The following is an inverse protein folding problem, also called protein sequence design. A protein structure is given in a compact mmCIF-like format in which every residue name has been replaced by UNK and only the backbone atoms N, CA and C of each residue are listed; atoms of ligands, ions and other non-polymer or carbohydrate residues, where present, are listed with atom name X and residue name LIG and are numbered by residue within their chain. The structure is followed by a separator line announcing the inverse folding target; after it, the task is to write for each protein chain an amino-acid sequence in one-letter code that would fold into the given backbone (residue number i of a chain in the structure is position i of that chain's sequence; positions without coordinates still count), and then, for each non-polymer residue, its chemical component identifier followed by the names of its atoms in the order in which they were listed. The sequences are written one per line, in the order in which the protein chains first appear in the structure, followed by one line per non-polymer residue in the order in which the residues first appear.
data_IF_325826730674
#
_entry.id   IF_325826730674
#
_cell.length_a   1.000
_cell.length_b   1.000
_cell.length_c   1.000
_cell.angle_alpha   90.00
_cell.angle_beta   90.00
_cell.angle_gamma   90.00
#
_symmetry.space_group_name_H-M   'P 1'
#
loop_
_entity.id
_entity.type
_entity.pdbx_description
1 polymer ?
#
# COMPACT_ATOMS: atom_id res chain seq x y z
N UNK A 1 8.20 12.11 -12.69
CA UNK A 1 7.38 11.41 -11.58
C UNK A 1 6.06 11.52 -11.64
N UNK A 2 5.70 10.09 -11.76
CA UNK A 2 4.25 9.28 -11.61
C UNK A 2 3.64 9.64 -10.28
N UNK A 3 3.21 11.00 -10.30
CA UNK A 3 1.70 10.89 -9.42
C UNK A 3 0.48 10.35 -9.79
N UNK A 4 -0.21 9.92 -9.09
CA UNK A 4 -1.61 9.93 -8.94
C UNK A 4 -2.71 10.14 -8.11
N UNK A 5 -3.38 10.94 -8.30
CA UNK A 5 -5.02 11.07 -7.30
C UNK A 5 -4.67 12.69 -6.64
N UNK A 6 -5.10 12.86 -5.87
CA UNK A 6 -5.29 14.19 -5.21
C UNK A 6 -3.71 14.38 -4.68
N UNK A 7 -3.99 16.24 -4.51
CA UNK A 7 -2.66 16.46 -3.49
C UNK A 7 -3.23 16.44 -2.07
N UNK A 8 -2.36 16.17 -0.84
CA UNK A 8 -2.84 16.21 0.02
C UNK A 8 -2.36 16.87 0.92
N UNK A 9 -3.02 17.82 1.57
CA UNK A 9 -2.23 19.09 2.66
C UNK A 9 -1.43 18.66 3.68
N UNK A 10 -0.37 19.18 3.87
CA UNK A 10 0.60 18.88 4.79
C UNK A 10 0.53 20.06 5.70
N UNK A 11 1.49 20.37 6.88
CA UNK A 11 1.77 21.22 8.15
C UNK A 11 2.29 22.56 6.70
N UNK A 12 2.26 23.58 7.16
CA UNK A 12 3.21 24.97 6.94
C UNK A 12 3.03 25.29 5.24
N UNK A 13 1.70 24.82 5.05
CA UNK A 13 1.43 24.68 3.56
C UNK A 13 2.63 23.97 2.61
N UNK A 14 2.99 23.17 3.22
CA UNK A 14 3.57 21.83 2.09
C UNK A 14 2.22 20.79 2.06
N UNK A 15 2.56 19.96 0.62
CA UNK A 15 1.57 19.17 0.31
C UNK A 15 2.64 17.76 -0.19
N UNK A 16 1.89 16.50 0.11
CA UNK A 16 1.82 15.13 0.41
C UNK A 16 1.49 14.90 -1.13
N UNK A 17 2.58 14.43 -1.81
CA UNK A 17 2.70 13.49 -3.62
C UNK A 17 2.86 12.39 -2.83
N UNK A 18 1.47 11.07 -3.34
CA UNK A 18 1.99 9.68 -4.06
C UNK A 18 2.40 9.36 -5.10
N UNK A 19 4.23 8.94 -4.71
CA UNK A 19 4.80 8.97 -6.26
C UNK A 19 5.83 7.54 -6.08
N UNK A 20 6.21 6.94 -7.01
CA UNK A 20 6.82 5.95 -7.44
C UNK A 20 8.31 5.64 -6.81
N UNK A 21 8.77 4.65 -6.79
CA UNK A 21 10.15 4.10 -6.52
C UNK A 21 10.38 3.65 -8.22
N UNK A 22 11.84 3.81 -8.42
CA UNK A 22 12.54 3.18 -9.61
C UNK A 22 13.19 1.87 -9.14
N UNK A 23 13.48 2.14 -7.99
CA UNK A 23 15.23 0.84 -7.73
C UNK A 23 14.83 -0.13 -6.40
N UNK A 24 13.18 -0.40 -6.78
CA UNK A 24 12.90 -1.23 -5.94
C UNK A 24 13.31 -2.80 -6.57
N UNK A 25 13.94 -3.26 -5.52
CA UNK A 25 14.30 -4.63 -5.85
C UNK A 25 13.47 -5.80 -4.92
N UNK A 26 13.06 -6.85 -5.59
CA UNK A 26 12.27 -8.13 -5.36
C UNK A 26 13.83 -9.03 -4.37
N UNK A 27 13.32 -9.75 -3.67
CA UNK A 27 14.31 -11.28 -2.94
C UNK A 27 14.77 -12.17 -4.66
N UNK A 28 13.97 -11.62 -5.60
CA UNK A 28 14.70 -12.70 -6.77
C UNK A 28 15.38 -11.96 -7.61
N UNK A 29 15.78 -10.46 -6.85
CA UNK A 29 16.61 -9.58 -7.96
C UNK A 29 15.88 -8.60 -9.31
N UNK A 30 14.38 -9.25 -9.23
CA UNK A 30 14.11 -8.27 -10.12
C UNK A 30 13.70 -6.79 -10.00
N UNK A 31 14.04 -6.03 -10.46
CA UNK A 31 13.90 -4.25 -10.74
C UNK A 31 12.20 -4.65 -10.84
N UNK A 32 11.59 -3.52 -9.72
CA UNK A 32 10.10 -3.25 -10.26
C UNK A 32 10.13 -1.61 -9.93
N UNK A 33 9.80 -1.19 -10.96
CA UNK A 33 9.24 0.18 -10.80
C UNK A 33 7.89 0.41 -10.55
N UNK A 34 7.72 0.50 -8.98
CA UNK A 34 6.39 1.14 -8.06
C UNK A 34 5.83 1.95 -8.41
N UNK A 35 4.24 2.30 -8.13
CA UNK A 35 3.78 3.57 -8.20
C UNK A 35 3.00 3.42 -6.66
N UNK A 36 2.73 4.55 -6.60
CA UNK A 36 2.07 5.28 -5.28
C UNK A 36 2.39 4.47 -3.89
N UNK A 37 3.73 3.95 -4.09
CA UNK A 37 4.26 3.22 -2.59
C UNK A 37 5.64 4.44 -1.96
N UNK A 38 5.77 5.77 -2.15
CA UNK A 38 6.81 6.53 -1.71
C UNK A 38 5.76 7.93 -1.39
N UNK A 39 5.37 8.06 -0.36
CA UNK A 39 4.93 9.68 -0.14
C UNK A 39 5.36 10.40 0.19
N UNK A 40 5.99 11.73 -0.74
CA UNK A 40 6.87 12.81 -0.71
C UNK A 40 6.01 14.08 0.09
N UNK A 41 6.22 14.65 1.19
CA UNK A 41 6.36 15.89 1.39
C UNK A 41 7.12 16.86 0.27
N UNK A 42 6.44 17.52 0.47
CA UNK A 42 6.97 18.98 -0.89
C UNK A 42 6.69 20.43 0.09
N UNK A 43 8.03 21.27 0.09
CA UNK A 43 7.78 22.37 0.31
C UNK A 43 6.80 23.44 -0.99
N UNK A 44 6.70 24.77 -0.62
CA UNK A 44 5.99 25.57 -1.28
C UNK A 44 6.63 25.96 -2.58
N UNK A 45 7.84 25.31 -2.48
CA UNK A 45 9.02 25.37 -4.17
C UNK A 45 9.01 24.50 -4.67
N UNK A 46 8.73 23.50 -4.51
CA UNK A 46 8.85 21.99 -4.76
C UNK A 46 9.70 21.14 -4.20
N UNK A 47 10.67 21.49 -3.32
CA UNK A 47 11.34 20.75 -2.63
C UNK A 47 10.82 19.71 -1.97
N UNK A 48 11.38 18.20 -2.03
CA UNK A 48 11.02 17.36 -1.32
C UNK A 48 11.80 17.26 0.31
N UNK A 49 11.07 17.49 1.07
CA UNK A 49 11.48 17.45 2.27
C UNK A 49 11.59 16.64 3.36
N UNK A 50 10.62 15.77 3.19
CA UNK A 50 10.30 14.38 3.69
C UNK A 50 10.06 13.34 2.91
N UNK A 51 10.20 11.81 2.82
CA UNK A 51 9.33 10.86 2.18
C UNK A 51 9.54 9.48 3.78
N UNK A 52 8.32 9.01 2.67
CA UNK A 52 7.36 8.11 3.83
C UNK A 52 7.83 6.39 2.48
N UNK A 53 8.97 5.69 2.44
CA UNK A 53 9.31 4.50 1.68
C UNK A 53 8.12 3.09 2.01
N UNK A 54 7.13 3.06 1.48
CA UNK A 54 6.28 2.10 2.29
C UNK A 54 6.74 1.00 2.07
N UNK A 55 7.66 0.60 0.90
CA UNK A 55 8.19 -1.04 1.00
C UNK A 55 9.26 -1.06 1.74
N UNK A 56 9.84 -0.09 2.87
CA UNK A 56 10.93 -0.34 4.22
C UNK A 56 9.66 -0.28 5.21
N UNK A 57 8.41 0.00 5.41
CA UNK A 57 7.89 0.48 6.45
C UNK A 57 6.96 -0.55 6.34
N UNK A 58 6.33 -1.46 5.21
CA UNK A 58 5.18 -2.17 4.99
C UNK A 58 5.46 -3.78 4.65
N UNK A 59 4.94 -4.73 5.10
CA UNK A 59 5.22 -6.28 3.82
C UNK A 59 4.60 -5.96 2.74
N UNK A 60 5.18 -5.80 1.58
CA UNK A 60 4.84 -5.69 0.47
C UNK A 60 4.65 -7.63 0.14
N UNK A 61 5.05 -8.56 0.91
CA UNK A 61 5.28 -9.71 0.83
C UNK A 61 3.92 -10.54 1.24
N UNK A 62 2.57 -9.45 2.48
CA UNK A 62 1.81 -10.00 2.81
C UNK A 62 0.54 -10.67 1.69
N UNK A 63 0.17 -12.14 2.03
CA UNK A 63 -0.49 -12.74 1.23
C UNK A 63 -1.39 -11.99 0.55
N UNK A 64 -2.47 -11.02 1.18
CA UNK A 64 -3.39 -10.31 1.08
C UNK A 64 -2.83 -9.65 -0.34
N UNK A 65 -2.07 -8.90 -0.16
CA UNK A 65 -1.01 -8.21 -1.75
C UNK A 65 -1.40 -9.12 -2.87
N UNK A 66 -0.45 -9.98 -2.45
CA UNK A 66 -0.10 -11.23 -3.92
C UNK A 66 -1.09 -11.57 -4.47
N UNK A 67 -2.38 -12.11 -3.44
CA UNK A 67 -3.89 -12.40 -3.99
C UNK A 67 -4.61 -11.28 -4.97
N UNK A 68 -4.28 -10.40 -4.39
CA UNK A 68 -5.07 -8.99 -4.69
C UNK A 68 -4.18 -8.09 -6.19
N UNK A 69 -2.92 -8.59 -6.49
CA UNK A 69 -1.89 -8.75 -7.58
C UNK A 69 -2.63 -9.07 -8.73
N UNK A 70 -2.71 -10.88 -8.48
CA UNK A 70 -3.77 -11.51 -9.39
C UNK A 70 -5.18 -11.21 -9.85
N UNK A 71 -5.27 -10.10 -9.40
CA UNK A 71 -6.88 -9.60 -9.72
C UNK A 71 -6.43 -8.21 -10.43
N UNK A 72 -5.15 -7.78 -9.71
CA UNK A 72 -5.10 -6.17 -10.05
C UNK A 72 -4.86 -5.54 -11.37
N UNK A 73 -4.42 -6.02 -12.56
CA UNK A 73 -4.29 -5.90 -13.57
C UNK A 73 -5.20 -4.42 -14.05
N UNK A 74 -6.13 -4.29 -13.63
CA UNK A 74 -7.19 -3.44 -14.08
C UNK A 74 -7.30 -1.89 -13.80
N UNK A 75 -6.41 -1.42 -13.15
CA UNK A 75 -6.37 0.04 -12.78
C UNK A 75 -4.58 0.64 -13.36
N UNK A 76 -4.15 -0.31 -14.02
CA UNK A 76 -2.96 0.09 -15.06
C UNK A 76 -3.07 0.38 -16.61
N UNK A 77 -4.17 0.16 -17.18
CA UNK A 77 -4.94 0.49 -18.32
C UNK A 77 -3.83 -0.44 -19.05
N UNK A 78 -4.36 -2.15 -18.63
CA UNK A 78 -3.54 -3.01 -19.44
C UNK A 78 -4.86 -3.72 -20.57
N UNK A 79 -4.64 -3.63 -21.72
CA UNK A 79 -5.72 -4.24 -22.40
C UNK A 79 -6.35 -5.50 -21.84
N UNK A 80 -7.63 -5.10 -21.42
CA UNK A 80 -8.92 -6.02 -20.37
C UNK A 80 -8.71 -7.67 -21.18
N UNK A 81 -8.20 -7.48 -22.43
CA UNK A 81 -8.04 -8.68 -23.16
C UNK A 81 -7.15 -9.28 -22.41
N UNK A 82 -5.79 -8.67 -22.45
CA UNK A 82 -5.35 -9.63 -21.70
C UNK A 82 -5.00 -10.47 -20.28
N UNK A 83 -6.52 -9.84 -19.33
CA UNK A 83 -6.65 -10.10 -18.34
C UNK A 83 -6.78 -11.72 -18.05
N UNK A 84 -5.99 -12.17 -17.08
CA UNK A 84 -5.99 -13.73 -16.78
C UNK A 84 -5.16 -14.44 -17.57
N UNK A 85 -4.32 -13.71 -18.90
CA UNK A 85 -3.36 -14.42 -19.61
C UNK A 85 -2.81 -14.88 -18.78
N UNK A 86 -1.51 -16.34 -19.12
CA UNK A 86 -0.54 -16.69 -18.54
C UNK A 86 0.28 -16.07 -19.41
N UNK A 87 1.76 -14.92 -19.25
CA UNK A 87 2.49 -14.81 -19.72
C UNK A 87 3.92 -16.13 -19.81
N UNK A 88 4.64 -16.19 -20.69
CA UNK A 88 5.62 -16.66 -21.00
C UNK A 88 6.79 -16.31 -20.20
N UNK A 89 7.72 -16.83 -19.89
CA UNK A 89 9.01 -16.72 -19.53
C UNK A 89 9.59 -15.65 -20.28
N UNK A 90 9.52 -15.60 -21.66
CA UNK A 90 10.03 -14.63 -22.67
C UNK A 90 9.51 -13.39 -22.55
N UNK A 91 8.11 -13.48 -22.44
CA UNK A 91 7.60 -11.95 -22.40
C UNK A 91 7.48 -11.52 -21.24
N UNK A 92 7.77 -12.37 -19.91
CA UNK A 92 8.22 -11.60 -18.66
C UNK A 92 9.38 -10.96 -18.26
N UNK A 93 10.45 -11.25 -19.42
CA UNK A 93 11.90 -11.11 -19.19
C UNK A 93 11.91 -9.99 -20.33
N UNK A 94 11.18 -10.16 -21.20
CA UNK A 94 11.20 -8.78 -22.56
C UNK A 94 10.33 -7.51 -21.48
N UNK A 95 9.13 -7.68 -20.97
CA UNK A 95 9.11 -6.49 -19.88
C UNK A 95 9.46 -5.91 -18.97
N UNK A 96 10.44 -6.90 -18.00
CA UNK A 96 11.71 -6.69 -17.18
C UNK A 96 12.77 -6.07 -17.87
N UNK A 97 13.23 -6.54 -18.70
CA UNK A 97 13.83 -5.35 -19.68
C UNK A 97 13.42 -3.64 -20.10
N UNK A 98 12.80 -4.09 -20.30
CA UNK A 98 12.04 -2.89 -21.24
C UNK A 98 11.28 -1.77 -20.28
N UNK A 99 11.48 -2.03 -18.88
CA UNK A 99 10.74 -0.91 -17.92
C UNK A 99 9.63 -0.27 -17.90
N UNK A 100 8.96 -1.03 -18.46
CA UNK A 100 7.60 -1.06 -19.31
C UNK A 100 6.89 -1.82 -18.73
N UNK A 101 5.47 -0.83 -17.51
CA UNK A 101 4.53 -1.24 -17.83
C UNK A 101 4.09 -2.07 -17.35
N UNK A 102 3.33 -2.29 -16.46
CA UNK A 102 2.03 -3.15 -15.36
C UNK A 102 2.96 -4.23 -14.07
N UNK A 103 2.05 -5.04 -13.43
CA UNK A 103 2.60 -5.48 -12.66
C UNK A 103 3.28 -6.91 -12.96
N UNK A 104 4.37 -7.10 -12.42
CA UNK A 104 5.12 -8.52 -12.99
C UNK A 104 4.92 -9.23 -12.38
N UNK A 105 3.91 -10.32 -13.34
CA UNK A 105 3.25 -11.57 -13.00
C UNK A 105 4.81 -12.44 -12.42
N UNK A 106 3.77 -13.01 -11.27
CA UNK A 106 4.99 -13.89 -10.65
C UNK A 106 4.92 -13.78 -9.05
N UNK A 107 5.58 -14.90 -8.83
CA UNK A 107 5.74 -14.58 -6.75
C UNK A 107 6.28 -13.62 -6.46
N UNK A 108 5.40 -12.72 -5.72
CA UNK A 108 5.77 -11.42 -5.17
C UNK A 108 5.29 -10.10 -5.64
N UNK A 109 5.78 -8.93 -5.20
CA UNK A 109 5.10 -7.94 -5.12
C UNK A 109 5.31 -7.00 -6.99
N UNK A 110 3.88 -6.92 -7.84
CA UNK A 110 4.48 -5.75 -8.81
C UNK A 110 4.45 -4.67 -8.56
N UNK A 111 4.33 -4.24 -9.73
CA UNK A 111 4.44 -2.39 -9.59
C UNK A 111 3.91 -1.49 -9.31
N UNK A 112 2.51 -2.13 -8.93
CA UNK A 112 1.37 -1.58 -7.72
C UNK A 112 1.32 -2.00 -6.39
N UNK A 113 1.98 -2.62 -5.55
CA UNK A 113 1.93 -3.50 -4.28
C UNK A 113 0.94 -2.57 -3.55
N UNK A 114 1.23 -1.72 -3.50
CA UNK A 114 0.83 -0.97 -2.24
C UNK A 114 -0.69 0.16 -2.71
N UNK A 115 -0.46 0.71 -3.47
CA UNK A 115 -2.11 0.77 -4.31
C UNK A 115 -2.43 1.91 -3.43
N UNK A 116 -1.55 3.17 -2.88
CA UNK A 116 -2.20 4.36 -2.00
C UNK A 116 -3.21 5.04 -2.57
N UNK A 117 -4.41 5.12 -1.96
CA UNK A 117 -5.43 6.39 -2.74
C UNK A 117 -5.85 7.69 -1.94
N UNK A 118 -5.32 7.90 -1.01
CA UNK A 118 -5.32 8.65 0.21
C UNK A 118 -4.46 8.86 1.12
N UNK A 119 -3.70 9.90 1.60
CA UNK A 119 -2.84 10.66 2.53
C UNK A 119 -3.55 12.14 3.66
N UNK A 120 -3.76 11.48 4.45
CA UNK A 120 -4.35 12.72 5.46
C UNK A 120 -3.20 13.00 6.72
N UNK A 121 -2.84 14.26 6.99
CA UNK A 121 -2.51 15.10 8.06
C UNK A 121 -2.69 14.51 9.42
N UNK A 122 -2.18 14.03 10.82
CA UNK A 122 -2.96 13.94 11.43
C UNK A 122 -1.79 15.21 12.33
N UNK A 123 -1.70 16.44 12.85
CA UNK A 123 -1.17 17.13 13.19
C UNK A 123 -1.19 16.99 14.65
N UNK A 124 -1.91 16.13 15.18
CA UNK A 124 -2.16 16.23 17.02
C UNK A 124 -0.75 15.16 17.20
N UNK A 125 0.13 14.24 16.44
CA UNK A 125 1.17 14.34 16.48
C UNK A 125 2.26 13.85 15.64
N UNK A 126 1.89 14.87 14.45
CA UNK A 126 2.78 14.85 13.24
C UNK A 126 2.95 13.46 12.53
N UNK A 127 1.84 13.06 12.20
CA UNK A 127 2.05 11.62 11.60
C UNK A 127 1.19 11.92 10.27
N UNK A 128 1.17 10.41 9.69
CA UNK A 128 0.11 10.56 8.44
C UNK A 128 -0.55 9.28 8.31
N UNK A 129 -1.53 9.46 7.75
CA UNK A 129 -2.59 8.09 7.39
C UNK A 129 -2.93 7.86 6.09
N UNK A 130 -2.71 6.83 5.67
CA UNK A 130 -2.88 6.22 3.91
C UNK A 130 -3.63 5.04 4.43
N UNK A 131 -4.09 5.28 3.03
CA UNK A 131 -5.29 4.12 2.63
C UNK A 131 -4.47 3.32 1.69
N UNK A 132 -4.67 2.42 1.88
CA UNK A 132 -3.51 1.38 1.01
C UNK A 132 -4.23 0.31 0.42
N UNK A 133 -5.02 0.10 -0.53
CA UNK A 133 -5.97 -0.58 -1.58
C UNK A 133 -5.64 -2.28 -1.69
N UNK A 134 -4.06 -2.73 -1.72
CA UNK A 134 -3.49 -3.65 -1.95
C UNK A 134 -3.30 -4.46 -0.67
N UNK A 135 -2.74 -3.48 0.46
CA UNK A 135 -2.95 -4.12 1.46
C UNK A 135 -4.48 -4.42 2.60
N UNK A 136 -5.50 -3.42 1.77
CA UNK A 136 -6.61 -3.60 2.27
C UNK A 136 -6.39 -3.27 3.78
N UNK A 137 -6.02 -2.11 3.85
CA UNK A 137 -5.59 -1.44 5.30
C UNK A 137 -5.62 0.54 5.18
N UNK A 138 -5.95 0.77 6.42
CA UNK A 138 -5.72 2.06 6.10
C UNK A 138 -4.59 2.11 7.68
N UNK A 139 -3.70 3.08 7.48
CA UNK A 139 -2.38 2.70 7.96
C UNK A 139 -1.82 4.05 8.50
N UNK A 140 -1.46 4.26 10.03
CA UNK A 140 -0.70 5.27 10.91
C UNK A 140 0.84 5.10 10.80
N UNK A 141 0.84 5.97 10.14
CA UNK A 141 2.99 6.33 10.02
C UNK A 141 3.31 7.42 11.14
N UNK A 142 4.07 7.52 12.09
CA UNK A 142 4.65 8.33 12.77
C UNK A 142 6.17 9.36 11.62
N UNK A 143 6.81 10.21 11.71
CA UNK A 143 7.41 10.80 11.42
C UNK A 143 8.88 10.12 11.80
N UNK A 144 8.82 9.00 12.89
CA UNK A 144 10.11 8.15 12.44
C UNK A 144 9.78 7.08 11.45
N UNK A 145 9.29 7.12 10.58
CA UNK A 145 8.84 6.10 9.59
C UNK A 145 8.20 4.59 10.35
N UNK A 146 7.43 4.50 11.74
CA UNK A 146 7.44 3.45 12.20
C UNK A 146 5.75 3.87 12.39
N UNK A 147 5.08 2.24 11.60
CA UNK A 147 3.41 2.42 12.07
C UNK A 147 3.06 2.24 13.73
N UNK A 148 2.48 3.32 13.57
CA UNK A 148 1.50 3.48 15.33
C UNK A 148 0.57 2.41 15.47
N UNK A 149 -0.49 2.20 13.94
CA UNK A 149 -1.72 1.44 14.30
C UNK A 149 -1.86 1.44 12.67
N UNK A 150 -2.90 0.09 12.60
CA UNK A 150 -3.26 -0.53 11.28
C UNK A 150 -4.95 -0.84 11.27
N UNK A 151 -5.34 -0.24 10.76
CA UNK A 151 -6.90 -0.63 10.66
C UNK A 151 -7.37 -1.64 9.49
N UNK A 152 -7.24 -2.88 9.45
CA UNK A 152 -7.46 -3.76 8.75
C UNK A 152 -7.77 -5.32 9.74
N UNK A 153 -7.96 -6.59 8.45
CA UNK A 153 -7.97 -7.75 9.13
C UNK A 153 -6.69 -8.14 9.89
N UNK A 154 -7.19 -9.19 10.59
CA UNK A 154 -5.64 -9.09 11.51
C UNK A 154 -4.76 -10.17 10.84
N UNK A 155 -4.86 -10.80 9.41
CA UNK A 155 -4.52 -11.81 9.13
C UNK A 155 -3.02 -11.68 8.20
N UNK A 156 -2.02 -12.32 8.12
CA UNK A 156 -1.21 -12.45 7.53
C UNK A 156 -0.06 -11.87 7.80
N UNK A 157 -0.42 -10.33 9.04
CA UNK A 157 1.21 -9.07 9.25
C UNK A 157 1.90 -9.99 9.41
N UNK A 158 3.19 -9.06 9.63
CA UNK A 158 4.34 -10.22 10.07
C UNK A 158 4.30 -9.38 11.71
N UNK A 159 5.32 -9.79 12.88
CA UNK A 159 4.88 -9.98 13.96
C UNK A 159 4.66 -8.70 14.70
N UNK A 160 5.31 -7.51 14.24
CA UNK A 160 5.60 -6.27 14.43
C UNK A 160 4.54 -5.70 14.05
N UNK A 161 4.12 -5.82 12.94
CA UNK A 161 3.19 -5.29 12.22
C UNK A 161 1.66 -5.57 13.01
N UNK A 162 1.70 -7.15 13.20
CA UNK A 162 0.36 -7.59 13.84
C UNK A 162 -0.05 -6.80 15.05
N UNK A 163 1.18 -6.86 15.68
CA UNK A 163 0.77 -5.81 17.28
C UNK A 163 0.48 -4.66 16.80
N UNK A 164 0.46 -4.11 16.14
CA UNK A 164 -0.30 -2.53 15.67
C UNK A 164 -1.44 -2.63 14.80
N UNK A 165 -2.18 -3.74 14.54
CA UNK A 165 -3.77 -3.80 14.36
C UNK A 165 -4.25 -3.84 15.26
N UNK A 166 -5.73 -2.78 15.00
CA UNK A 166 -6.52 -2.15 15.56
C UNK A 166 -7.46 -3.50 16.15
N UNK A 167 -7.62 -3.36 17.58
CA UNK A 167 -9.03 -4.74 17.74
C UNK A 167 -10.08 -3.86 17.76
N UNK A 168 -11.31 -4.72 16.91
CA UNK A 168 -12.65 -4.39 17.24
C UNK A 168 -13.31 -4.38 18.87
N UNK A 169 -13.73 -3.40 19.14
CA UNK A 169 -14.74 -3.29 20.51
C UNK A 169 -16.02 -2.75 20.34
N UNK A 170 -16.59 -3.49 21.54
CA UNK A 170 -18.20 -2.89 21.42
C UNK A 170 -18.29 -1.61 22.35
N UNK A 171 -19.46 -1.07 22.59
CA UNK A 171 -19.84 0.56 23.11
C UNK A 171 -18.94 0.54 24.37
N UNK A 172 -18.52 -0.24 25.21
CA UNK A 172 -18.22 -0.45 26.76
C UNK A 172 -16.60 -0.77 26.54
N UNK A 173 -16.22 -0.96 25.16
CA UNK A 173 -14.16 -1.40 24.94
C UNK A 173 -13.69 -2.66 25.00
N UNK A 174 -14.91 -3.19 25.24
CA UNK A 174 -14.40 -4.95 25.23
C UNK A 174 -14.33 -5.63 24.32
N UNK A 175 -13.02 -6.02 23.70
CA UNK A 175 -12.89 -6.73 22.48
C UNK A 175 -14.13 -8.03 22.00
N UNK A 176 -14.44 -7.74 20.61
CA UNK A 176 -15.19 -8.36 20.25
C UNK A 176 -14.39 -10.10 19.73
N UNK A 177 -15.33 -11.01 20.32
CA UNK A 177 -14.79 -12.22 19.06
C UNK A 177 -15.46 -12.10 17.23
N UNK A 178 -13.79 -12.06 17.41
CA UNK A 178 -13.67 -12.24 15.66
C UNK A 178 -13.28 -13.81 15.05
N UNK A 179 -14.24 -14.06 14.04
CA UNK A 179 -13.66 -15.47 13.26
C UNK A 179 -13.76 -15.33 11.75
N UNK A 180 -12.70 -15.49 11.15
CA UNK A 180 -12.87 -15.30 9.47
C UNK A 180 -13.54 -14.20 8.84
N UNK A 181 -12.77 -13.15 9.86
CA UNK A 181 -13.14 -11.57 9.69
C UNK A 181 -14.48 -11.31 10.32
N UNK A 182 -15.23 -11.84 10.63
CA UNK A 182 -16.85 -11.46 10.90
C UNK A 182 -16.37 -11.56 12.51
N UNK A 183 -17.18 -10.09 13.20
CA UNK A 183 -17.12 -10.54 14.86
C UNK A 183 -18.64 -10.23 14.89
N UNK A 184 -18.42 -10.56 16.60
CA UNK A 184 -19.86 -10.62 17.30
C UNK A 184 -20.19 -9.11 17.07
N UNK A 185 -21.78 -8.91 17.08
CA UNK A 185 -22.55 -7.56 16.72
C UNK A 185 -22.83 -7.40 15.52
N UNK A 186 -22.43 -8.43 14.27
CA UNK A 186 -22.03 -8.17 13.09
C UNK A 186 -20.92 -6.81 12.14
N UNK A 187 -20.08 -6.98 12.98
CA UNK A 187 -18.98 -5.98 12.47
C UNK A 187 -17.92 -6.92 11.54
N UNK A 188 -17.89 -6.86 10.46
CA UNK A 188 -17.41 -7.70 9.41
C UNK A 188 -15.65 -6.55 8.83
N UNK A 189 -15.04 -6.95 9.07
CA UNK A 189 -13.55 -6.89 8.33
C UNK A 189 -13.02 -7.06 7.14
N UNK A 190 -14.26 -7.55 6.47
CA UNK A 190 -14.08 -7.38 5.00
C UNK A 190 -13.05 -6.77 3.91
N UNK A 191 -13.46 -5.60 4.85
CA UNK A 191 -12.93 -4.35 3.66
C UNK A 191 -12.13 -2.94 4.48
N UNK A 192 -10.95 -2.58 4.21
CA UNK A 192 -10.40 -1.26 4.51
C UNK A 192 -9.99 -0.67 3.66
N UNK A 193 -10.36 0.02 2.89
CA UNK A 193 -10.24 0.68 1.66
C UNK A 193 -10.59 2.16 2.13
N UNK A 194 -10.17 3.08 0.98
CA UNK A 194 -10.47 4.52 0.61
C UNK A 194 -11.51 5.12 0.05
#
# INVERSE_FOLDING_TARGET
ADFSHALDPAQNGHLFLRVSSSDYRRPDGKRVHTVRDVIAEVDQNGNVVDDFRLFEILDPYRDVVIKTLDQGAVCLNIDASQAGKTLSAEELAAMDKNDTFGDIPGVGPGRNWAHVNSVDYDPTDDSIIISSRHQSAVVKIGRDKKVKWILATPTGWKEDLAKKVLTPVDKDGKPLKCENNRCEGGFDWTWTQH
#
